data_IF_896820468611
#
_entry.id   IF_896820468611
#
_cell.length_a   1.000
_cell.length_b   1.000
_cell.length_c   1.000
_cell.angle_alpha   90.00
_cell.angle_beta   90.00
_cell.angle_gamma   90.00
#
_symmetry.space_group_name_H-M   'P 1'
#
loop_
_entity.id
_entity.type
_entity.pdbx_description
1 polymer ?
#
# COMPACT_ATOMS: atom_id res chain seq x y z
N UNK A 1 -37.90 36.38 -18.56
CA UNK A 1 -38.35 37.22 -17.35
C UNK A 1 -37.36 36.85 -16.30
N UNK A 2 -36.95 37.73 -15.90
CA UNK A 2 -36.20 37.92 -15.20
C UNK A 2 -36.66 38.31 -13.34
N UNK A 3 -36.25 37.39 -12.58
CA UNK A 3 -36.68 37.72 -10.79
C UNK A 3 -35.32 37.64 -10.05
N UNK A 4 -35.87 38.88 -9.75
CA UNK A 4 -34.35 39.26 -8.54
C UNK A 4 -34.84 38.33 -7.10
N UNK A 5 -34.36 37.52 -6.51
CA UNK A 5 -34.59 36.72 -5.36
C UNK A 5 -33.53 36.80 -4.36
N UNK A 6 -33.55 37.07 -3.48
CA UNK A 6 -33.13 37.53 -2.04
C UNK A 6 -33.06 36.31 -1.78
N UNK A 7 -31.61 36.01 -1.25
CA UNK A 7 -31.22 34.61 0.00
C UNK A 7 -30.52 35.15 0.49
N UNK A 8 -30.58 34.42 1.69
CA UNK A 8 -29.66 34.93 2.64
C UNK A 8 -28.54 33.89 3.25
N UNK A 9 -27.83 34.13 3.76
CA UNK A 9 -26.46 32.84 3.72
C UNK A 9 -26.29 32.97 5.51
N UNK A 10 -27.14 32.19 6.44
CA UNK A 10 -27.61 31.50 7.60
C UNK A 10 -26.12 30.74 7.78
N UNK A 11 -25.31 30.81 9.30
CA UNK A 11 -24.79 30.37 9.73
C UNK A 11 -25.29 29.70 10.91
N UNK A 12 -26.03 28.69 10.59
CA UNK A 12 -27.06 27.93 11.41
C UNK A 12 -27.21 26.47 11.05
N UNK A 13 -27.33 25.28 11.81
CA UNK A 13 -27.29 23.50 11.35
C UNK A 13 -29.33 24.28 11.13
N UNK A 14 -29.17 24.40 10.19
CA UNK A 14 -30.75 24.19 9.65
C UNK A 14 -30.95 22.90 7.95
N UNK A 15 -31.69 22.30 7.96
CA UNK A 15 -31.97 21.52 6.70
C UNK A 15 -32.29 22.50 5.82
N UNK A 16 -31.56 22.73 4.80
CA UNK A 16 -31.79 23.43 3.44
C UNK A 16 -33.01 22.81 2.95
N UNK A 17 -33.53 24.13 2.36
CA UNK A 17 -34.79 23.65 1.54
C UNK A 17 -34.75 22.79 0.23
N UNK A 18 -33.10 23.45 -0.11
CA UNK A 18 -32.62 23.21 -2.04
C UNK A 18 -31.36 22.58 -1.74
N UNK A 19 -30.68 21.29 -1.74
CA UNK A 19 -29.38 21.48 -1.79
C UNK A 19 -28.30 22.30 -3.15
N UNK A 20 -27.41 22.33 -2.87
CA UNK A 20 -26.51 22.44 -4.05
C UNK A 20 -26.35 21.98 -5.20
N UNK A 21 -26.87 20.57 -5.69
CA UNK A 21 -26.79 20.38 -6.98
C UNK A 21 -28.13 20.89 -7.92
N UNK A 22 -28.75 20.68 -7.04
CA UNK A 22 -29.96 21.51 -7.22
C UNK A 22 -30.53 22.87 -7.43
N UNK A 23 -29.98 23.50 -6.97
CA UNK A 23 -29.51 25.16 -7.30
C UNK A 23 -29.03 25.22 -8.11
N UNK A 24 -27.36 24.85 -8.64
CA UNK A 24 -27.18 24.79 -9.95
C UNK A 24 -27.96 24.24 -11.13
N UNK A 25 -28.72 23.14 -11.09
CA UNK A 25 -29.78 22.76 -11.88
C UNK A 25 -30.77 23.41 -12.52
N UNK A 26 -31.09 24.40 -11.45
CA UNK A 26 -32.03 25.52 -11.56
C UNK A 26 -31.51 27.01 -11.83
N UNK A 27 -30.67 26.90 -11.98
CA UNK A 27 -29.16 28.27 -12.33
C UNK A 27 -29.74 29.51 -11.31
N UNK A 28 -29.99 28.77 -9.94
CA UNK A 28 -30.02 29.93 -8.78
C UNK A 28 -28.85 30.25 -8.27
N UNK A 29 -27.55 29.05 -8.56
CA UNK A 29 -26.30 29.70 -8.30
C UNK A 29 -25.70 29.73 -9.08
N UNK A 30 -24.78 30.34 -9.73
CA UNK A 30 -23.46 30.61 -10.51
C UNK A 30 -21.99 30.48 -9.54
N UNK A 31 -21.25 29.49 -9.89
CA UNK A 31 -20.03 29.50 -9.49
C UNK A 31 -18.76 29.85 -10.13
N UNK A 32 -17.90 30.64 -9.60
CA UNK A 32 -16.88 30.74 -9.73
C UNK A 32 -15.92 30.09 -10.75
N UNK A 33 -15.04 30.78 -11.56
CA UNK A 33 -14.56 29.73 -12.54
C UNK A 33 -12.84 29.05 -11.69
N UNK A 34 -12.95 29.96 -10.84
CA UNK A 34 -11.64 29.21 -9.62
C UNK A 34 -12.20 28.07 -8.96
N UNK A 35 -13.16 27.70 -8.62
CA UNK A 35 -13.75 26.37 -8.23
C UNK A 35 -13.80 24.86 -9.06
N UNK A 36 -12.35 24.41 -8.81
CA UNK A 36 -11.91 23.26 -8.94
C UNK A 36 -12.63 21.93 -8.70
N UNK A 37 -12.94 21.87 -7.65
CA UNK A 37 -13.92 20.85 -7.65
C UNK A 37 -14.91 21.03 -6.33
N UNK A 38 -15.83 20.31 -6.46
CA UNK A 38 -17.47 20.35 -5.77
C UNK A 38 -17.60 18.74 -5.04
N UNK A 39 -17.74 18.44 -3.68
CA UNK A 39 -17.96 17.67 -3.26
C UNK A 39 -19.04 17.21 -3.14
N UNK A 40 -20.06 17.09 -4.21
CA UNK A 40 -21.82 16.60 -4.36
C UNK A 40 -22.31 15.02 -3.92
N UNK A 41 -21.74 14.36 -4.11
CA UNK A 41 -21.73 12.96 -3.72
C UNK A 41 -21.32 12.66 -2.43
N UNK A 42 -21.74 11.88 -1.80
CA UNK A 42 -21.27 11.26 -0.35
C UNK A 42 -20.09 11.07 -0.03
N UNK A 43 -19.27 11.45 0.77
CA UNK A 43 -17.89 10.94 0.94
C UNK A 43 -17.39 9.56 0.48
N UNK A 44 -18.64 8.50 1.09
CA UNK A 44 -18.73 6.87 0.70
C UNK A 44 -18.39 6.63 -0.92
N UNK A 45 -19.02 7.37 -1.84
CA UNK A 45 -19.21 7.25 -3.24
C UNK A 45 -17.71 7.66 -3.60
N UNK A 46 -16.88 8.67 -3.38
CA UNK A 46 -16.18 9.09 -3.88
C UNK A 46 -14.87 7.84 -3.08
N UNK A 47 -14.47 7.39 -1.93
CA UNK A 47 -13.74 6.34 -1.53
C UNK A 47 -14.03 4.80 -2.52
N UNK A 48 -15.31 4.31 -2.34
CA UNK A 48 -15.59 2.91 -2.93
C UNK A 48 -15.26 3.62 -4.68
N UNK A 49 -14.95 4.57 -5.50
CA UNK A 49 -14.87 4.88 -7.05
C UNK A 49 -13.04 4.48 -7.19
N UNK A 50 -12.64 5.15 -6.43
CA UNK A 50 -11.43 5.28 -5.58
C UNK A 50 -10.41 3.45 -5.69
N UNK A 51 -11.50 2.82 -4.21
CA UNK A 51 -10.88 1.75 -4.40
C UNK A 51 -11.26 0.92 -4.96
N UNK A 52 -11.95 0.59 -6.50
CA UNK A 52 -12.93 0.26 -7.34
C UNK A 52 -11.93 0.32 -9.16
N UNK A 53 -11.65 1.95 -8.81
CA UNK A 53 -10.83 2.45 -9.83
C UNK A 53 -9.03 1.14 -9.90
N UNK A 54 -8.61 1.79 -8.73
CA UNK A 54 -7.03 0.93 -7.84
C UNK A 54 -7.27 -0.16 -7.27
N UNK A 55 -7.97 -1.37 -7.42
CA UNK A 55 -8.28 -2.71 -6.73
C UNK A 55 -7.33 -3.23 -7.37
N UNK A 56 -6.20 -2.86 -8.03
CA UNK A 56 -4.95 -3.70 -8.14
C UNK A 56 -4.00 -3.29 -7.23
N UNK A 57 -3.90 -1.62 -6.58
CA UNK A 57 -2.74 -1.58 -6.15
C UNK A 57 -3.21 -2.09 -4.42
N UNK A 58 -4.48 -1.48 -4.25
CA UNK A 58 -5.64 -2.20 -2.98
C UNK A 58 -5.41 -3.91 -2.78
N UNK A 59 -4.71 -4.23 -3.13
CA UNK A 59 -5.03 -6.09 -2.59
C UNK A 59 -4.07 -6.18 -1.35
N UNK A 60 -4.82 -7.21 -0.75
CA UNK A 60 -3.62 -8.03 0.36
C UNK A 60 -2.49 -8.63 0.11
N UNK A 61 -2.40 -8.47 -1.28
CA UNK A 61 -1.26 -9.32 -1.66
C UNK A 61 0.14 -8.69 -1.60
N UNK A 62 1.45 -9.10 -1.97
CA UNK A 62 2.81 -8.71 -2.00
C UNK A 62 2.29 -8.75 -3.73
N UNK A 63 2.83 -6.83 -4.09
CA UNK A 63 3.15 -6.99 -4.96
C UNK A 63 4.44 -7.07 -5.70
N UNK A 64 4.71 -7.33 -7.16
CA UNK A 64 5.90 -7.61 -7.70
C UNK A 64 6.58 -6.60 -8.66
N UNK A 65 7.79 -6.06 -8.30
CA UNK A 65 7.99 -5.33 -9.18
C UNK A 65 8.84 -6.14 -10.44
N UNK A 66 8.61 -5.52 -11.60
CA UNK A 66 9.39 -6.05 -12.83
C UNK A 66 10.91 -5.75 -13.19
N UNK A 67 11.64 -5.57 -11.64
CA UNK A 67 13.12 -5.07 -11.99
C UNK A 67 13.88 -5.88 -11.05
N UNK A 68 14.68 -6.54 -11.67
CA UNK A 68 15.35 -7.45 -11.19
C UNK A 68 17.01 -6.73 -10.48
N UNK A 69 17.03 -6.76 -9.38
CA UNK A 69 17.92 -6.03 -8.47
C UNK A 69 19.33 -7.24 -8.73
N UNK A 70 20.36 -6.14 -8.96
CA UNK A 70 22.06 -6.66 -8.73
C UNK A 70 22.35 -5.90 -7.47
N UNK A 71 22.91 -6.93 -6.66
CA UNK A 71 23.26 -6.58 -5.56
C UNK A 71 25.20 -6.02 -5.82
N UNK A 72 26.20 -5.02 -6.12
CA UNK A 72 27.09 -4.90 -6.07
C UNK A 72 28.30 -5.10 -4.66
N UNK A 73 28.93 -6.23 -4.45
CA UNK A 73 29.53 -6.55 -3.44
C UNK A 73 31.16 -6.06 -3.90
N UNK A 74 32.13 -5.31 -3.05
CA UNK A 74 33.41 -5.10 -2.94
C UNK A 74 33.97 -6.46 -2.64
N UNK A 75 34.79 -6.66 -4.09
CA UNK A 75 35.50 -7.65 -4.30
C UNK A 75 36.82 -8.02 -3.21
N UNK A 76 36.85 -6.69 -2.43
CA UNK A 76 38.64 -6.73 -1.58
C UNK A 76 38.27 -7.49 -0.19
N UNK A 77 36.71 -7.58 0.20
CA UNK A 77 36.09 -8.05 1.28
C UNK A 77 36.15 -9.83 1.38
N UNK A 78 36.96 -10.16 2.26
CA UNK A 78 35.87 -11.69 2.50
C UNK A 78 34.93 -11.83 3.18
N UNK A 79 33.96 -13.22 2.27
CA UNK A 79 32.32 -13.44 2.66
C UNK A 79 32.68 -13.95 4.38
N UNK A 80 31.37 -13.12 5.32
CA UNK A 80 31.59 -14.25 6.76
C UNK A 80 30.34 -15.21 6.51
N UNK A 81 30.14 -16.42 7.31
CA UNK A 81 30.16 -17.33 7.03
C UNK A 81 29.44 -17.17 8.71
N UNK A 82 28.57 -17.54 9.25
CA UNK A 82 27.61 -17.31 10.52
C UNK A 82 26.80 -18.59 10.75
N UNK A 83 26.99 -19.40 11.52
CA UNK A 83 26.60 -19.98 12.49
C UNK A 83 24.91 -19.80 12.44
N UNK A 84 23.84 -20.51 12.28
CA UNK A 84 22.13 -20.30 12.96
C UNK A 84 22.26 -20.18 14.04
N UNK A 85 21.72 -18.78 14.50
CA UNK A 85 21.18 -18.69 15.56
C UNK A 85 20.15 -19.28 16.43
N UNK A 86 20.27 -19.84 17.41
CA UNK A 86 19.47 -20.51 18.24
C UNK A 86 18.13 -19.74 18.55
N UNK A 87 17.03 -20.60 18.28
CA UNK A 87 15.44 -19.59 18.14
C UNK A 87 15.42 -20.10 19.57
N UNK A 88 14.42 -19.77 20.40
CA UNK A 88 13.72 -19.69 21.75
C UNK A 88 12.64 -20.49 21.20
N UNK A 89 12.95 -21.84 22.40
CA UNK A 89 11.79 -22.94 21.56
C UNK A 89 9.98 -22.40 21.87
N UNK A 90 9.99 -21.31 22.72
CA UNK A 90 8.22 -21.00 22.11
C UNK A 90 8.18 -19.85 20.88
N UNK A 91 9.44 -19.36 20.08
CA UNK A 91 9.38 -18.85 18.93
C UNK A 91 9.57 -19.62 18.06
N UNK A 92 9.97 -21.01 18.12
CA UNK A 92 10.33 -21.98 17.10
C UNK A 92 9.26 -22.26 16.09
N UNK A 93 7.84 -22.84 16.14
CA UNK A 93 6.65 -22.95 15.49
C UNK A 93 6.40 -21.56 14.60
N UNK A 94 6.77 -20.43 15.58
CA UNK A 94 6.06 -18.79 14.61
C UNK A 94 7.10 -18.91 13.79
N UNK A 95 8.20 -18.80 13.70
CA UNK A 95 9.27 -19.11 12.88
C UNK A 95 9.10 -19.39 11.88
N UNK A 96 9.01 -20.92 11.66
CA UNK A 96 8.37 -22.08 11.01
C UNK A 96 7.40 -21.75 9.99
N UNK A 97 6.53 -21.43 10.75
CA UNK A 97 4.98 -20.81 10.01
C UNK A 97 5.31 -19.66 9.46
N UNK A 98 6.20 -18.72 9.71
CA UNK A 98 6.05 -17.55 8.77
C UNK A 98 7.15 -17.44 7.49
N UNK A 99 7.97 -18.62 7.81
CA UNK A 99 9.00 -19.30 6.96
C UNK A 99 8.81 -19.81 5.79
N UNK A 100 7.49 -20.71 5.66
CA UNK A 100 6.51 -21.35 5.06
C UNK A 100 5.86 -20.27 4.24
N UNK A 101 5.33 -19.41 5.36
CA UNK A 101 4.44 -18.59 4.71
C UNK A 101 4.88 -17.77 3.42
N UNK A 102 6.50 -17.05 3.71
CA UNK A 102 7.25 -16.15 2.86
C UNK A 102 7.43 -17.32 1.62
N UNK A 103 7.63 -18.25 2.02
CA UNK A 103 8.10 -19.59 0.36
C UNK A 103 6.72 -19.60 -0.48
N UNK A 104 5.41 -19.53 0.44
CA UNK A 104 4.16 -19.74 -0.40
C UNK A 104 3.99 -18.97 -1.15
N UNK A 105 3.90 -18.12 -0.61
CA UNK A 105 3.86 -16.21 -1.28
C UNK A 105 5.16 -15.84 -2.24
N UNK A 106 6.48 -16.78 -2.60
CA UNK A 106 6.81 -16.65 -3.44
C UNK A 106 8.06 -15.14 -3.08
N UNK A 107 8.29 -15.13 -1.68
CA UNK A 107 8.91 -14.08 -1.46
C UNK A 107 10.67 -14.45 -1.35
N UNK A 108 10.82 -15.51 -0.71
CA UNK A 108 12.00 -16.48 -0.51
C UNK A 108 11.89 -17.60 -1.50
N UNK A 109 12.90 -17.89 -1.49
CA UNK A 109 13.26 -19.81 -1.98
C UNK A 109 14.04 -20.14 -1.45
N UNK A 110 13.66 -21.89 -0.79
CA UNK A 110 14.90 -22.59 -0.09
C UNK A 110 16.44 -22.85 -1.29
N UNK A 111 17.19 -22.36 -0.73
CA UNK A 111 18.60 -22.93 -1.81
C UNK A 111 19.30 -24.27 -0.93
N UNK A 112 20.10 -25.13 -1.61
CA UNK A 112 20.53 -26.35 -1.14
C UNK A 112 22.02 -26.17 -1.05
N UNK A 113 22.68 -25.22 -2.20
CA UNK A 113 23.59 -25.09 -2.38
C UNK A 113 25.04 -23.92 -1.74
N UNK A 114 25.97 -24.18 -1.59
CA UNK A 114 26.80 -23.13 -0.80
C UNK A 114 26.20 -21.94 -2.09
N UNK A 115 25.59 -21.30 -1.64
CA UNK A 115 25.81 -19.58 -2.72
C UNK A 115 27.24 -18.86 -2.11
N UNK A 116 27.90 -18.12 -2.89
CA UNK A 116 29.18 -17.59 -3.22
C UNK A 116 29.31 -17.17 -1.60
N UNK A 117 28.59 -16.45 -1.22
CA UNK A 117 29.22 -15.74 0.33
C UNK A 117 28.64 -17.19 1.23
N UNK A 118 28.31 -18.61 1.32
CA UNK A 118 28.31 -19.09 1.86
C UNK A 118 29.48 -20.58 1.72
N UNK A 119 30.35 -20.18 1.16
CA UNK A 119 31.58 -21.40 1.11
C UNK A 119 32.09 -21.58 2.57
N UNK A 120 31.98 -22.38 3.22
CA UNK A 120 32.68 -23.22 3.93
C UNK A 120 33.93 -23.25 3.63
N UNK A 121 34.88 -23.35 4.86
CA UNK A 121 36.18 -23.67 4.62
C UNK A 121 36.05 -25.36 5.14
N UNK A 122 36.85 -26.24 4.36
CA UNK A 122 36.55 -27.54 4.99
C UNK A 122 36.47 -27.58 6.40
N UNK A 123 35.58 -28.18 6.74
CA UNK A 123 35.39 -29.32 8.05
C UNK A 123 36.72 -30.14 8.21
N UNK A 124 37.74 -29.50 9.37
CA UNK A 124 39.11 -30.18 10.13
C UNK A 124 38.34 -31.09 10.52
N UNK A 125 38.03 -32.29 9.93
CA UNK A 125 37.73 -33.74 10.42
C UNK A 125 39.26 -34.31 11.40
N UNK A 126 39.55 -34.11 12.72
CA UNK A 126 41.03 -34.29 12.77
C UNK A 126 40.29 -34.45 14.94
N UNK A 127 40.07 -35.73 14.91
CA UNK A 127 40.04 -36.44 15.98
C UNK A 127 38.75 -36.90 16.65
#
# INVERSE_FOLDING_TARGET
QTYDLLFYVIKSSAQPLLGLPDCLRMGLLTLNKEVHQLNTSSQHEFKDRILTKYADLFKDEVGRLPVTYSMKIDPTIPPVVRPARRIPVAMQDKVKKELQRMTDLGVITPISEPSDHTKTPPSNENG
#
